data_IF_946614536932
#
_entry.id   IF_946614536932
#
_cell.length_a   1.000
_cell.length_b   1.000
_cell.length_c   1.000
_cell.angle_alpha   90.00
_cell.angle_beta   90.00
_cell.angle_gamma   90.00
#
_symmetry.space_group_name_H-M   'P 1'
#
loop_
_entity.id
_entity.type
_entity.pdbx_description
1 polymer ?
#
# COMPACT_ATOMS: atom_id res chain seq x y z
N UNK A 1 5.52 -5.72 -8.72
CA UNK A 1 4.20 -5.42 -8.78
C UNK A 1 3.96 -3.50 -9.12
N UNK A 2 2.47 -3.65 -8.90
CA UNK A 2 2.21 -2.10 -8.59
C UNK A 2 1.40 -2.01 -6.95
N UNK A 3 1.90 -0.67 -6.35
CA UNK A 3 1.17 -0.19 -5.40
C UNK A 3 1.11 1.00 -4.82
N UNK A 4 -0.14 1.00 -4.10
CA UNK A 4 -0.03 3.13 -3.76
C UNK A 4 0.67 2.89 -2.55
N UNK A 5 1.38 4.28 -2.95
CA UNK A 5 2.38 4.75 -1.86
C UNK A 5 1.96 5.87 -1.55
N UNK A 6 2.62 6.97 -0.51
CA UNK A 6 2.44 8.29 -0.06
C UNK A 6 3.63 8.44 0.95
N UNK A 7 4.76 9.49 0.39
CA UNK A 7 5.96 9.86 1.25
C UNK A 7 5.51 10.89 2.29
N UNK A 8 4.22 11.56 1.93
CA UNK A 8 4.08 12.69 3.26
C UNK A 8 2.30 12.52 3.25
N UNK A 9 2.24 12.35 4.94
CA UNK A 9 1.02 12.70 5.17
C UNK A 9 0.19 14.08 4.51
N UNK A 10 -1.25 13.72 4.16
CA UNK A 10 -1.99 14.53 3.69
C UNK A 10 -3.64 14.15 3.28
N UNK A 11 -3.81 14.96 2.02
CA UNK A 11 -5.25 14.51 1.76
C UNK A 11 -5.48 13.83 0.57
N UNK A 12 -6.27 12.82 -0.16
CA UNK A 12 -6.44 11.63 -1.15
C UNK A 12 -5.20 11.85 -2.07
N UNK A 13 -4.80 13.29 -2.54
CA UNK A 13 -3.98 13.75 -3.59
C UNK A 13 -2.66 13.40 -3.33
N UNK A 14 -1.73 12.58 -1.84
CA UNK A 14 -0.71 12.16 -1.71
C UNK A 14 -0.24 10.60 -2.18
N UNK A 15 -1.77 10.08 -2.55
CA UNK A 15 -1.68 8.75 -2.93
C UNK A 15 -1.41 8.52 -4.21
N UNK A 16 0.19 8.18 -4.73
CA UNK A 16 0.60 7.67 -6.04
C UNK A 16 0.86 6.04 -6.09
N UNK A 17 0.25 5.63 -7.23
CA UNK A 17 0.36 4.42 -7.95
C UNK A 17 1.82 4.37 -8.42
N UNK A 18 2.63 3.50 -8.23
CA UNK A 18 4.29 3.42 -8.26
C UNK A 18 4.10 1.78 -9.11
N UNK A 19 5.33 1.78 -9.48
CA UNK A 19 5.88 0.35 -9.75
C UNK A 19 7.00 0.20 -9.22
N UNK A 20 6.58 -0.94 -8.49
CA UNK A 20 8.77 -1.74 -7.03
C UNK A 20 8.45 -3.08 -8.08
N UNK A 21 9.76 -3.37 -7.27
CA UNK A 21 10.00 -4.96 -7.65
C UNK A 21 9.04 -5.67 -6.73
N UNK A 22 8.59 -7.31 -7.17
CA UNK A 22 7.98 -8.34 -6.23
C UNK A 22 8.86 -8.31 -5.56
N UNK A 23 7.91 -8.68 -3.70
CA UNK A 23 8.75 -8.62 -2.68
C UNK A 23 8.89 -10.57 -2.85
N UNK A 24 10.68 -10.57 -2.13
CA UNK A 24 10.77 -11.96 -2.00
C UNK A 24 10.64 -12.40 -0.51
N UNK A 25 9.88 -13.82 -0.40
CA UNK A 25 9.61 -14.13 0.62
C UNK A 25 10.64 -14.93 1.79
N UNK A 26 10.60 -14.74 2.83
CA UNK A 26 11.97 -15.39 3.98
C UNK A 26 11.02 -17.21 3.62
N UNK A 27 11.63 -17.47 4.76
CA UNK A 27 11.42 -18.98 5.25
C UNK A 27 9.69 -19.33 5.33
N UNK A 28 9.38 -18.77 6.07
CA UNK A 28 8.33 -18.87 6.75
C UNK A 28 7.25 -17.87 6.52
N UNK A 29 7.22 -17.36 5.28
CA UNK A 29 6.32 -16.11 4.73
C UNK A 29 5.78 -17.02 3.73
N UNK A 30 4.26 -15.93 2.90
CA UNK A 30 3.69 -16.66 1.80
C UNK A 30 3.63 -15.13 0.65
N UNK A 31 4.32 -15.37 -0.08
CA UNK A 31 3.28 -14.36 -1.19
C UNK A 31 2.36 -14.57 -2.14
N UNK A 32 1.75 -13.59 -1.61
CA UNK A 32 0.02 -13.51 -2.20
C UNK A 32 0.01 -12.69 -3.30
N UNK A 33 -0.35 -13.13 -4.34
CA UNK A 33 -1.08 -12.09 -5.84
C UNK A 33 -2.55 -11.48 -5.35
N UNK A 34 -2.07 -10.55 -4.94
CA UNK A 34 -3.08 -9.31 -4.92
C UNK A 34 -4.02 -8.80 -6.41
N UNK A 35 -5.36 -9.71 -6.36
CA UNK A 35 -6.17 -9.36 -7.34
C UNK A 35 -7.45 -8.38 -7.32
N UNK A 36 -7.62 -8.16 -5.49
CA UNK A 36 -7.93 -7.28 -5.05
C UNK A 36 -8.20 -6.89 -3.74
N UNK A 37 -8.17 -5.81 -2.94
CA UNK A 37 -8.76 -5.05 -1.77
C UNK A 37 -9.03 -4.18 -1.36
N UNK A 38 -9.25 -4.45 -0.03
CA UNK A 38 -10.39 -3.07 0.37
C UNK A 38 -9.76 -2.20 0.65
N UNK A 39 -10.78 -0.73 0.84
CA UNK A 39 -10.20 0.40 1.63
C UNK A 39 -11.11 0.61 3.02
N UNK A 40 -10.52 0.68 4.01
CA UNK A 40 -10.88 0.51 5.50
C UNK A 40 -11.08 2.29 5.78
N UNK A 41 -11.51 2.25 6.89
CA UNK A 41 -11.45 3.64 7.57
C UNK A 41 -10.36 3.61 8.30
N UNK A 42 -9.31 2.78 8.35
CA UNK A 42 -8.26 3.14 9.27
C UNK A 42 -7.09 3.59 7.99
N UNK A 43 -7.25 3.38 7.04
CA UNK A 43 -6.20 4.17 5.80
C UNK A 43 -6.56 5.32 5.73
N UNK A 44 -7.61 6.10 6.19
CA UNK A 44 -7.77 7.58 6.30
C UNK A 44 -6.73 8.22 7.30
N UNK A 45 -6.79 7.57 8.36
CA UNK A 45 -6.15 8.60 9.35
C UNK A 45 -4.57 7.55 9.38
N UNK A 46 -4.19 6.84 8.55
CA UNK A 46 -2.98 6.35 8.31
C UNK A 46 -2.26 7.56 7.30
N UNK A 47 -3.04 7.61 6.47
CA UNK A 47 -3.14 8.60 5.49
C UNK A 47 -2.63 9.52 5.63
N UNK A 48 -3.20 10.94 6.40
CA UNK A 48 -3.69 11.96 6.81
C UNK A 48 -2.92 12.20 7.71
N UNK A 49 -2.34 11.31 9.09
CA UNK A 49 -1.30 11.29 9.73
C UNK A 49 -1.95 11.14 11.02
N UNK A 50 -3.13 11.08 11.41
CA UNK A 50 -4.05 11.35 12.43
C UNK A 50 -4.10 9.93 13.63
#
# INVERSE_FOLDING_TARGET
MKAVQFATFGGPDVLQLQELPDPTPGPDDVLIDVKATTVNRLDLFQRDGS
#
